data_IF_207065410731
#
_entry.id   IF_207065410731
#
_cell.length_a   1.000
_cell.length_b   1.000
_cell.length_c   1.000
_cell.angle_alpha   90.00
_cell.angle_beta   90.00
_cell.angle_gamma   90.00
#
_symmetry.space_group_name_H-M   'P 1'
#
loop_
_entity.id
_entity.type
_entity.pdbx_description
1 polymer ?
#
# COMPACT_ATOMS: atom_id res chain seq x y z
N UNK A 1 37.33 -52.72 61.50
CA UNK A 1 35.85 -53.37 60.21
C UNK A 1 34.78 -52.87 61.05
N UNK A 2 34.12 -51.71 60.96
CA UNK A 2 33.14 -51.40 62.33
C UNK A 2 31.97 -51.78 61.62
N UNK A 3 31.07 -51.92 62.37
CA UNK A 3 29.48 -52.21 62.15
C UNK A 3 28.51 -50.97 62.53
N UNK A 4 27.63 -51.07 62.27
CA UNK A 4 25.85 -50.61 62.60
C UNK A 4 25.40 -49.86 62.28
N UNK A 5 24.42 -49.41 61.94
CA UNK A 5 23.48 -48.23 61.61
C UNK A 5 23.20 -47.59 62.71
N UNK A 6 22.72 -45.99 62.65
CA UNK A 6 21.73 -45.30 62.76
C UNK A 6 21.27 -44.25 62.01
N UNK A 7 19.91 -43.56 62.25
CA UNK A 7 18.75 -43.15 61.85
C UNK A 7 18.76 -42.02 61.47
N UNK A 8 17.84 -41.66 61.15
CA UNK A 8 17.06 -40.16 61.32
C UNK A 8 17.58 -38.81 60.77
N UNK A 9 16.60 -38.32 59.67
CA UNK A 9 16.53 -36.53 60.02
C UNK A 9 17.37 -35.69 59.79
N UNK A 10 17.60 -35.18 58.36
CA UNK A 10 16.88 -33.58 58.54
C UNK A 10 16.43 -33.14 57.15
N UNK A 11 15.61 -32.38 57.11
CA UNK A 11 15.35 -31.26 56.46
C UNK A 11 16.03 -30.38 55.60
N UNK A 12 16.80 -30.20 54.54
CA UNK A 12 16.74 -29.01 53.60
C UNK A 12 15.81 -28.77 52.43
N UNK A 13 15.12 -28.02 52.77
CA UNK A 13 14.39 -27.35 52.11
C UNK A 13 15.64 -26.48 51.01
N UNK A 14 15.69 -27.51 49.93
CA UNK A 14 16.02 -26.97 48.20
C UNK A 14 15.11 -26.56 47.19
N UNK A 15 15.00 -25.23 47.87
CA UNK A 15 13.63 -24.51 46.71
C UNK A 15 14.64 -23.85 45.34
N UNK A 16 14.78 -25.12 44.91
CA UNK A 16 15.88 -25.02 43.88
C UNK A 16 14.70 -24.57 42.91
N UNK A 17 14.25 -23.42 42.72
CA UNK A 17 13.90 -22.85 41.39
C UNK A 17 14.56 -22.57 40.78
N UNK A 18 14.81 -23.47 39.95
CA UNK A 18 15.38 -23.16 38.86
C UNK A 18 15.46 -21.75 37.83
N UNK A 19 16.58 -20.53 37.75
CA UNK A 19 16.02 -20.25 37.70
C UNK A 19 15.95 -20.28 35.83
N UNK A 20 14.48 -20.20 35.16
CA UNK A 20 14.13 -20.23 33.90
C UNK A 20 15.04 -18.97 33.66
N UNK A 21 16.11 -18.98 32.94
CA UNK A 21 16.51 -18.00 32.09
C UNK A 21 15.88 -17.26 31.23
N UNK A 22 15.68 -16.27 31.48
CA UNK A 22 14.69 -15.40 30.73
C UNK A 22 15.70 -15.01 29.48
N UNK A 23 15.16 -15.68 28.37
CA UNK A 23 16.16 -14.75 27.03
C UNK A 23 15.10 -13.63 26.54
N UNK A 24 16.00 -11.91 27.08
CA UNK A 24 15.60 -11.40 26.61
C UNK A 24 14.70 -10.85 25.27
N UNK A 25 13.48 -10.62 25.74
CA UNK A 25 12.42 -10.52 24.06
C UNK A 25 13.12 -9.30 23.62
N UNK A 26 13.24 -9.87 22.33
CA UNK A 26 13.34 -8.50 21.53
C UNK A 26 12.50 -7.63 21.01
N UNK A 27 11.75 -6.59 21.27
CA UNK A 27 10.92 -5.65 20.90
C UNK A 27 11.20 -4.94 19.45
N UNK A 28 10.67 -5.30 18.05
CA UNK A 28 10.86 -4.05 16.99
C UNK A 28 10.05 -3.40 16.78
N UNK A 29 10.04 -1.74 16.32
CA UNK A 29 8.95 -1.41 15.88
C UNK A 29 9.53 -0.85 14.10
N UNK A 30 9.04 -1.23 13.63
CA UNK A 30 8.95 -0.76 12.25
C UNK A 30 8.69 0.80 11.64
N UNK A 31 9.52 1.60 11.60
CA UNK A 31 8.98 3.23 10.86
C UNK A 31 9.81 3.57 9.39
N UNK A 32 8.74 3.81 8.93
CA UNK A 32 9.38 4.53 7.11
C UNK A 32 9.61 5.95 7.64
N UNK A 33 10.68 6.41 7.52
CA UNK A 33 11.04 7.48 7.35
C UNK A 33 10.73 8.45 6.28
N UNK A 34 10.92 7.50 4.89
CA UNK A 34 11.57 7.95 3.44
C UNK A 34 10.17 7.31 3.00
N UNK A 35 9.91 7.37 2.34
CA UNK A 35 8.88 6.67 1.49
C UNK A 35 9.51 6.41 0.16
N UNK A 36 9.05 5.39 -0.86
CA UNK A 36 9.85 4.79 -1.87
C UNK A 36 9.56 5.79 -3.11
N UNK A 37 10.53 6.39 -3.57
CA UNK A 37 10.15 7.39 -4.62
C UNK A 37 10.57 6.77 -5.87
N UNK A 38 10.56 5.31 -6.06
CA UNK A 38 10.60 4.78 -7.39
C UNK A 38 8.96 4.84 -8.45
N UNK A 39 8.66 4.96 -9.38
CA UNK A 39 6.96 4.74 -10.08
C UNK A 39 7.16 3.51 -10.83
N UNK A 40 6.09 2.65 -10.33
CA UNK A 40 5.66 1.40 -10.94
C UNK A 40 5.33 1.66 -11.96
N UNK A 41 3.83 2.36 -11.73
CA UNK A 41 2.83 2.44 -12.80
C UNK A 41 2.05 3.75 -12.63
N UNK A 42 1.94 4.46 -13.79
CA UNK A 42 1.21 5.92 -13.80
C UNK A 42 0.11 6.07 -14.65
N UNK A 43 -0.64 6.73 -14.63
CA UNK A 43 -1.88 6.70 -15.58
C UNK A 43 -2.58 8.57 -15.18
N UNK A 44 -2.80 8.97 -16.03
CA UNK A 44 -3.33 10.30 -16.15
C UNK A 44 -5.07 10.02 -16.55
N UNK A 45 -5.83 11.03 -15.46
CA UNK A 45 -7.29 11.05 -15.90
C UNK A 45 -7.94 11.85 -14.55
N UNK A 46 -8.91 12.00 -14.31
CA UNK A 46 -10.03 13.36 -13.73
C UNK A 46 -10.32 12.51 -11.98
N UNK A 47 -9.81 12.72 -11.30
CA UNK A 47 -9.98 11.10 -10.28
C UNK A 47 -10.82 11.97 -8.87
N UNK A 48 -10.41 13.01 -8.78
CA UNK A 48 -10.97 13.84 -7.57
C UNK A 48 -11.62 14.82 -7.48
N UNK A 49 -11.11 15.95 -8.93
CA UNK A 49 -12.04 16.62 -9.49
C UNK A 49 -12.49 16.61 -11.23
N UNK A 50 -13.51 17.18 -11.05
CA UNK A 50 -14.04 17.02 -12.86
C UNK A 50 -13.11 17.90 -13.01
N UNK A 51 -12.86 17.55 -14.82
CA UNK A 51 -11.91 18.95 -15.43
C UNK A 51 -10.23 19.36 -15.13
N UNK A 52 -10.16 18.22 -14.04
CA UNK A 52 -8.86 18.83 -13.51
C UNK A 52 -8.04 17.44 -14.06
N UNK A 53 -6.56 17.50 -14.94
CA UNK A 53 -6.38 16.48 -15.12
C UNK A 53 -4.92 16.67 -14.04
N UNK A 54 -5.12 15.14 -13.39
CA UNK A 54 -4.39 14.60 -12.44
C UNK A 54 -3.76 13.99 -12.96
N UNK A 55 -2.76 13.32 -12.21
CA UNK A 55 -1.44 12.07 -12.45
C UNK A 55 -1.43 10.90 -11.04
N UNK A 56 -2.08 9.63 -11.53
CA UNK A 56 -1.87 8.94 -10.81
C UNK A 56 -0.22 7.63 -10.63
N UNK A 57 -0.18 7.90 -9.38
CA UNK A 57 1.11 7.14 -9.54
C UNK A 57 1.22 5.71 -8.83
N UNK A 58 1.38 4.84 -8.76
CA UNK A 58 1.46 3.65 -7.80
C UNK A 58 3.01 3.74 -7.41
N UNK A 59 3.59 3.07 -6.64
CA UNK A 59 4.99 3.45 -5.78
C UNK A 59 5.52 2.20 -5.05
N UNK A 60 6.31 1.33 -5.18
CA UNK A 60 6.33 0.16 -4.60
C UNK A 60 6.48 0.40 -3.24
N UNK A 61 6.06 -0.80 -2.38
CA UNK A 61 5.54 -0.71 -1.24
C UNK A 61 4.38 -0.94 -1.01
N UNK A 62 3.17 -0.61 -1.98
CA UNK A 62 1.91 -0.31 -1.61
C UNK A 62 1.64 1.17 -1.44
N UNK A 63 1.51 1.78 -2.45
CA UNK A 63 1.23 3.13 -1.96
C UNK A 63 0.46 3.63 -3.19
N UNK A 64 -0.56 4.50 -3.18
CA UNK A 64 -0.82 5.55 -4.34
C UNK A 64 -1.47 6.66 -4.14
N UNK A 65 -0.50 7.67 -5.07
CA UNK A 65 -0.56 9.18 -4.97
C UNK A 65 -1.46 9.51 -6.19
N UNK A 66 -1.81 10.64 -5.80
CA UNK A 66 -2.32 11.40 -6.65
C UNK A 66 -2.15 12.85 -7.07
N UNK A 67 -1.42 13.39 -8.13
CA UNK A 67 -0.71 14.61 -8.16
C UNK A 67 -1.41 15.33 -9.18
N UNK A 68 -1.53 16.52 -8.77
CA UNK A 68 -2.38 17.88 -10.01
C UNK A 68 -1.19 18.50 -10.89
N UNK A 69 -1.30 19.05 -11.87
CA UNK A 69 -0.06 20.17 -12.81
C UNK A 69 -0.91 21.08 -12.31
N UNK A 70 -0.30 22.02 -11.61
CA UNK A 70 -0.65 23.39 -11.36
C UNK A 70 -0.10 24.38 -12.57
N UNK A 71 -0.32 25.17 -13.11
CA UNK A 71 0.22 26.64 -13.75
C UNK A 71 -0.24 28.15 -12.66
N UNK A 72 0.75 28.33 -13.00
CA UNK A 72 0.64 29.78 -11.80
C UNK A 72 0.26 30.96 -13.25
N UNK A 73 -1.35 31.01 -13.57
CA UNK A 73 -1.78 31.74 -13.96
C UNK A 73 -2.09 32.97 -13.79
N UNK A 74 -0.96 33.39 -13.16
CA UNK A 74 -0.98 35.22 -12.90
C UNK A 74 0.40 35.47 -13.41
N UNK A 75 -0.36 36.49 -14.48
CA UNK A 75 0.20 36.98 -15.80
C UNK A 75 1.26 38.33 -15.71
N UNK A 76 1.95 37.95 -14.52
CA UNK A 76 2.52 39.15 -14.09
C UNK A 76 4.26 38.79 -14.19
N UNK A 77 4.82 37.59 -14.60
CA UNK A 77 6.02 37.04 -14.49
C UNK A 77 6.11 36.18 -15.91
N UNK A 78 7.22 36.78 -16.77
CA UNK A 78 7.52 36.01 -18.05
C UNK A 78 8.20 34.34 -18.11
N UNK A 79 8.13 33.57 -16.69
CA UNK A 79 8.12 32.30 -16.90
C UNK A 79 6.72 31.08 -16.39
N UNK A 80 6.28 30.96 -17.30
CA UNK A 80 4.97 30.10 -16.72
C UNK A 80 6.03 28.31 -16.70
N UNK A 81 5.76 28.38 -15.11
CA UNK A 81 6.61 27.52 -14.14
C UNK A 81 5.27 26.79 -14.14
N UNK A 82 5.33 25.18 -14.41
CA UNK A 82 4.43 24.03 -14.06
C UNK A 82 4.91 23.12 -12.92
N UNK A 83 4.19 23.15 -11.79
CA UNK A 83 4.90 22.29 -10.45
C UNK A 83 3.63 21.13 -10.88
N UNK A 84 3.55 20.04 -10.04
CA UNK A 84 3.51 19.22 -9.49
C UNK A 84 3.00 18.97 -8.32
N UNK A 85 2.04 19.19 -7.51
CA UNK A 85 0.88 18.99 -6.29
C UNK A 85 1.07 17.92 -6.28
N UNK A 86 1.32 17.11 -4.90
CA UNK A 86 0.59 15.84 -4.69
C UNK A 86 -1.09 16.17 -4.17
N UNK A 87 -1.52 15.38 -4.41
CA UNK A 87 -3.17 15.89 -3.49
C UNK A 87 -3.31 14.98 -2.71
N UNK A 88 -3.03 14.11 -2.56
CA UNK A 88 -3.11 12.72 -1.74
C UNK A 88 -2.06 12.11 -2.18
N UNK A 89 -1.80 10.69 -0.35
CA UNK A 89 -1.54 9.37 -0.83
C UNK A 89 -2.47 8.48 0.37
N UNK A 90 -1.96 7.33 -0.63
CA UNK A 90 -3.10 6.08 0.40
C UNK A 90 -2.12 5.30 0.28
N UNK A 91 -1.48 5.14 1.54
CA UNK A 91 -1.03 3.10 1.66
C UNK A 91 -1.83 1.53 0.97
N UNK A 92 -1.98 1.35 0.95
CA UNK A 92 -2.25 -0.15 0.59
C UNK A 92 -2.06 -1.21 1.16
N UNK A 93 -0.28 -1.02 1.39
CA UNK A 93 0.03 -2.35 2.05
C UNK A 93 0.19 -3.51 1.35
N UNK A 94 0.42 -3.56 0.17
CA UNK A 94 0.28 -4.33 -0.67
C UNK A 94 0.83 -4.31 -2.42
N UNK A 95 1.43 -5.54 -2.69
CA UNK A 95 2.43 -5.08 -3.53
C UNK A 95 1.63 -4.95 -4.87
N UNK A 96 1.58 -3.34 -5.62
CA UNK A 96 0.45 -3.39 -6.72
C UNK A 96 0.87 -4.32 -8.40
N UNK A 97 0.81 -4.97 -8.67
CA UNK A 97 1.02 -5.34 -10.07
C UNK A 97 0.66 -5.17 -11.25
N UNK A 98 -0.79 -4.74 -11.15
CA UNK A 98 -1.48 -3.49 -12.43
C UNK A 98 -1.99 -2.59 -11.99
N UNK A 99 -2.01 -1.50 -12.67
CA UNK A 99 -3.05 -0.41 -12.98
C UNK A 99 -3.55 -0.29 -13.62
N UNK A 100 -5.06 -0.23 -13.93
CA UNK A 100 -5.63 0.32 -14.91
C UNK A 100 -6.78 1.77 -14.33
N UNK A 101 -7.28 2.44 -15.73
CA UNK A 101 -8.16 3.25 -15.60
C UNK A 101 -9.64 2.93 -16.00
N UNK A 102 -10.87 3.15 -15.59
CA UNK A 102 -12.09 3.23 -16.31
C UNK A 102 -12.94 4.02 -15.73
N UNK A 103 -13.64 4.86 -17.01
CA UNK A 103 -14.68 5.38 -16.57
C UNK A 103 -15.93 4.86 -17.27
N UNK A 104 -16.75 5.32 -16.10
CA UNK A 104 -18.39 4.54 -16.68
C UNK A 104 -18.62 5.14 -17.14
N UNK A 105 -20.06 4.86 -18.18
CA UNK A 105 -20.66 5.39 -19.25
C UNK A 105 -21.81 6.81 -18.39
N UNK A 106 -21.29 7.87 -18.50
CA UNK A 106 -22.83 8.80 -17.62
C UNK A 106 -21.91 9.32 -16.46
N UNK A 107 -20.77 8.97 -16.27
CA UNK A 107 -19.48 9.63 -15.19
C UNK A 107 -18.85 9.99 -15.62
N UNK A 108 -18.23 11.72 -14.89
CA UNK A 108 -17.19 11.83 -15.42
C UNK A 108 -16.06 11.59 -14.41
N UNK A 109 -15.49 11.56 -13.87
CA UNK A 109 -14.85 10.93 -13.34
C UNK A 109 -14.24 9.44 -13.23
N UNK A 110 -12.86 9.66 -13.36
CA UNK A 110 -12.43 7.87 -13.39
C UNK A 110 -12.22 7.26 -12.21
N UNK A 111 -12.95 5.90 -12.52
CA UNK A 111 -12.38 5.16 -11.10
C UNK A 111 -11.33 4.16 -11.84
N UNK A 112 -10.29 3.62 -10.22
CA UNK A 112 -9.24 3.22 -10.96
C UNK A 112 -9.09 1.34 -10.52
N UNK A 113 -8.82 0.58 -11.23
CA UNK A 113 -8.92 -0.53 -11.18
C UNK A 113 -7.15 -1.27 -11.07
N UNK A 114 -7.55 -1.87 -9.29
CA UNK A 114 -5.66 -2.35 -8.76
C UNK A 114 -5.63 -3.81 -9.38
N UNK A 115 -4.88 -4.49 -9.46
CA UNK A 115 -4.36 -5.91 -9.13
C UNK A 115 -3.30 -5.31 -8.19
N UNK A 116 -3.34 -6.36 -7.22
CA UNK A 116 -1.89 -7.22 -6.40
C UNK A 116 -2.28 -7.97 -5.67
N UNK A 117 -0.92 -8.46 -4.90
CA UNK A 117 -0.42 -9.21 -4.63
C UNK A 117 -2.18 -10.45 -3.45
N UNK A 118 -2.56 -9.53 -2.93
CA UNK A 118 -3.98 -10.03 -2.53
C UNK A 118 -4.71 -11.24 -3.38
N UNK A 119 -4.65 -11.12 -4.32
CA UNK A 119 -5.52 -12.17 -5.01
C UNK A 119 -7.07 -11.65 -5.38
N UNK A 120 -7.01 -10.04 -4.98
CA UNK A 120 -8.27 -9.37 -5.08
C UNK A 120 -8.10 -8.41 -6.64
N UNK A 121 -9.09 -8.24 -7.50
CA UNK A 121 -9.08 -6.98 -8.36
C UNK A 121 -10.11 -6.01 -7.41
N UNK A 122 -9.26 -4.76 -6.86
CA UNK A 122 -10.02 -3.45 -6.23
C UNK A 122 -10.21 -3.11 -7.45
N UNK A 123 -11.39 -2.12 -7.45
CA UNK A 123 -12.18 -0.80 -8.09
C UNK A 123 -11.81 0.00 -6.98
N UNK A 124 -11.77 1.62 -7.19
CA UNK A 124 -11.22 2.37 -6.38
C UNK A 124 -11.65 3.79 -6.60
N UNK A 125 -12.15 4.45 -6.05
CA UNK A 125 -13.05 5.65 -6.45
C UNK A 125 -11.91 6.91 -5.34
N UNK A 126 -11.67 7.80 -6.13
CA UNK A 126 -10.91 9.48 -5.37
C UNK A 126 -11.56 10.39 -4.84
N UNK A 127 -12.66 10.67 -5.28
CA UNK A 127 -13.79 11.69 -4.90
C UNK A 127 -12.95 12.73 -3.97
N UNK A 128 -12.96 13.98 -3.79
CA UNK A 128 -12.60 14.92 -3.01
C UNK A 128 -11.75 14.70 -2.31
N UNK A 129 -10.67 13.86 -2.59
CA UNK A 129 -9.58 13.79 -2.21
C UNK A 129 -9.52 12.23 -1.31
N UNK A 130 -10.90 11.83 -1.38
CA UNK A 130 -10.79 10.29 -0.01
C UNK A 130 -10.72 9.40 -0.95
N UNK A 131 -9.87 8.43 -0.85
CA UNK A 131 -9.60 7.16 -1.10
C UNK A 131 -11.08 6.05 -1.01
N UNK A 132 -11.60 5.56 -1.76
CA UNK A 132 -12.66 4.40 -1.23
C UNK A 132 -12.59 2.85 -2.20
N UNK A 133 -12.63 2.19 -1.47
CA UNK A 133 -12.95 1.27 -2.08
C UNK A 133 -14.09 0.69 -2.63
N UNK A 134 -14.41 0.67 -4.42
CA UNK A 134 -15.92 0.53 -4.74
C UNK A 134 -16.26 -1.19 -4.42
N UNK A 135 -15.02 -1.75 -4.86
CA UNK A 135 -15.32 -3.28 -4.72
C UNK A 135 -14.31 -3.91 -5.18
N UNK A 136 -13.85 -5.24 -4.26
CA UNK A 136 -12.70 -5.56 -4.41
C UNK A 136 -13.14 -7.51 -3.77
N UNK A 137 -13.57 -7.70 -5.68
CA UNK A 137 -13.82 -9.36 -5.38
C UNK A 137 -12.62 -10.19 -5.48
N UNK A 138 -12.68 -11.36 -4.51
CA UNK A 138 -11.21 -12.34 -4.35
C UNK A 138 -11.53 -13.32 -5.95
N UNK A 139 -10.63 -13.27 -6.78
CA UNK A 139 -10.13 -14.35 -7.92
C UNK A 139 -9.40 -15.20 -7.29
N UNK A 140 -8.33 -15.19 -6.29
CA UNK A 140 -7.49 -15.68 -6.08
C UNK A 140 -6.71 -16.29 -4.56
N UNK A 141 -5.59 -16.79 -4.32
CA UNK A 141 -4.96 -16.72 -2.96
C UNK A 141 -4.47 -15.56 -3.07
N UNK A 142 -3.74 -15.12 -1.56
CA UNK A 142 -2.73 -13.78 -1.42
C UNK A 142 -1.27 -14.53 -1.81
N UNK A 143 -0.51 -14.09 -2.57
CA UNK A 143 0.50 -14.25 -3.17
C UNK A 143 1.07 -13.69 -4.60
N UNK A 144 1.90 -13.88 -4.75
CA UNK A 144 2.64 -14.15 -6.72
C UNK A 144 1.90 -14.74 -7.25
N UNK A 145 0.65 -15.32 -8.07
CA UNK A 145 -0.29 -15.15 -8.27
C UNK A 145 -0.43 -14.07 -9.77
N UNK A 146 0.05 -14.10 -10.89
CA UNK A 146 0.36 -12.89 -11.68
C UNK A 146 -2.11 -13.29 -11.88
N UNK A 147 -2.49 -12.56 -11.61
CA UNK A 147 -3.88 -11.79 -12.34
C UNK A 147 -3.31 -10.64 -13.34
N UNK A 148 -3.12 -10.81 -14.24
CA UNK A 148 -2.65 -10.19 -15.65
C UNK A 148 -4.02 -9.99 -15.95
N UNK A 149 -4.28 -8.65 -16.19
CA UNK A 149 -5.60 -7.81 -16.29
C UNK A 149 -5.33 -7.96 -18.25
N UNK A 150 -5.97 -9.25 -18.69
CA UNK A 150 -5.87 -8.62 -20.67
C UNK A 150 -6.82 -7.26 -20.92
N UNK A 151 -6.54 -6.16 -20.43
CA UNK A 151 -7.55 -5.02 -20.64
C UNK A 151 -6.71 -4.96 -22.71
N UNK A 152 -8.24 -4.88 -22.86
CA UNK A 152 -7.83 -5.28 -24.28
C UNK A 152 -8.16 -3.79 -25.11
N UNK A 153 -7.27 -3.21 -24.98
CA UNK A 153 -6.41 -1.69 -25.12
C UNK A 153 -7.21 -1.75 -26.83
N UNK A 154 -8.48 -1.36 -27.03
CA UNK A 154 -8.79 -1.09 -28.54
C UNK A 154 -8.53 0.33 -28.51
N UNK A 155 -7.46 0.15 -29.32
CA UNK A 155 -6.51 1.65 -29.79
C UNK A 155 -7.94 2.57 -30.25
N UNK A 156 -8.27 3.10 -30.07
CA UNK A 156 -9.01 4.46 -30.42
C UNK A 156 -7.98 5.58 -30.82
N UNK A 157 -7.03 5.66 -31.62
CA UNK A 157 -6.47 6.71 -32.06
C UNK A 157 -7.64 6.92 -33.34
N UNK A 158 -8.40 8.31 -32.45
CA UNK A 158 -9.28 9.55 -33.30
C UNK A 158 -8.73 10.69 -33.06
N UNK A 159 -7.28 10.49 -34.19
CA UNK A 159 -6.76 11.84 -34.65
C UNK A 159 -8.06 12.46 -35.35
N UNK A 160 -8.21 13.54 -34.42
CA UNK A 160 -9.22 14.77 -35.44
C UNK A 160 -8.44 15.80 -35.77
#
# INVERSE_FOLDING_TARGET
LFNHQQNSLDTMNGDDKGMREVSPELKLLDLTLKNASAIQHSSMGEFTAIGSQEILVARPGGAIEVHRIESSDDDDDDENRVWLKMIMRVETRSVIRSMEIVRLGGEKRDLVIIGSDSGNVSVMDFEGGKSKVLHCPAFGKTGEICIQFICYRHNMTNRC
#
